data_IF_503364919622
#
_entry.id   IF_503364919622
#
_cell.length_a   1.000
_cell.length_b   1.000
_cell.length_c   1.000
_cell.angle_alpha   90.00
_cell.angle_beta   90.00
_cell.angle_gamma   90.00
#
_symmetry.space_group_name_H-M   'P 1'
#
loop_
_entity.id
_entity.type
_entity.pdbx_description
1 polymer ?
#
# COMPACT_ATOMS: atom_id res chain seq x y z
N UNK A 1 4.96 -9.59 2.08
CA UNK A 1 4.93 -9.72 0.65
C UNK A 1 3.81 -10.80 0.35
N UNK A 2 2.96 -12.04 1.14
CA UNK A 2 2.64 -13.06 0.79
C UNK A 2 0.82 -12.38 1.27
N UNK A 3 1.24 -11.27 2.43
CA UNK A 3 0.35 -10.69 3.20
C UNK A 3 -0.68 -9.92 2.66
N UNK A 4 0.22 -9.10 1.82
CA UNK A 4 0.13 -7.58 1.23
C UNK A 4 -1.09 -7.39 0.13
N UNK A 5 -1.08 -8.88 -0.78
CA UNK A 5 -1.71 -8.75 -1.73
C UNK A 5 -3.09 -9.18 -1.87
N UNK A 6 -3.38 -10.01 -0.37
CA UNK A 6 -5.05 -10.35 -0.43
C UNK A 6 -6.02 -9.04 -0.08
N UNK A 7 -5.17 -8.08 0.44
CA UNK A 7 -6.28 -6.75 0.59
C UNK A 7 -6.64 -6.50 -0.49
N UNK A 8 -5.95 -6.55 -1.51
CA UNK A 8 -6.43 -6.15 -2.93
C UNK A 8 -6.95 -6.99 -3.93
N UNK A 9 -7.47 -7.76 -3.00
CA UNK A 9 -7.72 -9.68 -4.01
C UNK A 9 -7.50 -10.47 -4.22
N UNK A 10 -5.67 -10.31 -4.25
CA UNK A 10 -4.69 -11.16 -5.00
C UNK A 10 -4.94 -12.47 -3.98
N UNK A 11 -5.02 -13.36 -4.30
CA UNK A 11 -4.70 -14.74 -3.99
C UNK A 11 -3.24 -15.19 -4.30
N UNK A 12 -1.63 -14.80 -3.37
CA UNK A 12 -0.74 -14.92 -3.82
C UNK A 12 -0.71 -16.36 -3.05
N UNK A 13 -1.69 -16.93 -2.19
CA UNK A 13 -0.76 -18.61 -1.73
C UNK A 13 -1.02 -19.46 -2.87
N UNK A 14 -2.03 -19.30 -3.91
CA UNK A 14 -2.35 -20.43 -5.16
C UNK A 14 -1.47 -20.06 -6.01
N UNK A 15 -1.27 -18.58 -6.35
CA UNK A 15 -0.34 -18.25 -6.97
C UNK A 15 1.43 -18.58 -6.90
N UNK A 16 1.64 -18.55 -5.40
CA UNK A 16 3.51 -18.71 -5.16
C UNK A 16 3.19 -20.29 -4.88
N UNK A 17 2.30 -21.29 -4.76
CA UNK A 17 2.22 -22.45 -5.28
C UNK A 17 2.35 -22.84 -6.83
N UNK A 18 1.77 -22.23 -7.42
CA UNK A 18 2.52 -22.01 -8.83
C UNK A 18 3.44 -21.63 -9.49
N UNK A 19 4.15 -20.95 -8.74
CA UNK A 19 5.43 -19.84 -9.52
C UNK A 19 6.79 -21.04 -9.31
N UNK A 20 6.71 -21.90 -9.25
CA UNK A 20 8.47 -22.60 -9.68
C UNK A 20 8.90 -22.16 -10.85
N UNK A 21 7.99 -21.22 -11.41
CA UNK A 21 8.19 -20.51 -12.80
C UNK A 21 8.48 -18.86 -12.56
N UNK A 22 9.68 -18.12 -12.65
CA UNK A 22 10.12 -17.16 -11.96
C UNK A 22 9.49 -15.85 -13.33
N UNK A 23 8.51 -16.25 -14.11
CA UNK A 23 7.40 -15.15 -14.28
C UNK A 23 5.73 -15.01 -14.38
N UNK A 24 6.07 -14.89 -13.34
CA UNK A 24 4.56 -14.42 -12.51
C UNK A 24 3.87 -13.06 -12.78
N UNK A 25 3.39 -12.76 -13.70
CA UNK A 25 2.72 -11.78 -14.41
C UNK A 25 1.87 -11.81 -13.46
N UNK A 26 1.94 -9.97 -12.77
CA UNK A 26 1.44 -9.23 -11.35
C UNK A 26 0.42 -8.46 -12.37
N UNK A 27 -1.34 -8.69 -12.11
CA UNK A 27 -2.08 -8.49 -12.88
C UNK A 27 -2.60 -7.00 -12.20
N UNK A 28 -2.70 -5.82 -12.29
CA UNK A 28 -3.65 -5.31 -12.01
C UNK A 28 -4.97 -5.11 -12.15
N UNK A 29 -5.65 -5.39 -11.71
CA UNK A 29 -7.26 -5.41 -12.20
C UNK A 29 -7.60 -3.85 -12.37
N UNK A 30 -8.66 -3.22 -13.18
CA UNK A 30 -8.98 -2.53 -13.84
C UNK A 30 -9.44 -0.95 -12.51
N UNK A 31 -10.08 -2.02 -11.89
CA UNK A 31 -11.70 -1.22 -10.90
C UNK A 31 -9.70 -0.50 -10.19
N UNK A 32 -8.81 -1.57 -9.85
CA UNK A 32 -7.79 -0.45 -9.21
C UNK A 32 -6.71 0.21 -9.24
N UNK A 33 -6.84 0.52 -10.81
CA UNK A 33 -5.76 1.44 -11.18
C UNK A 33 -5.99 2.84 -10.81
N UNK A 34 -7.32 3.45 -10.36
CA UNK A 34 -6.98 4.52 -9.93
C UNK A 34 -6.29 4.54 -8.56
N UNK A 35 -6.87 3.59 -7.80
CA UNK A 35 -6.27 3.89 -6.11
C UNK A 35 -4.46 3.32 -6.40
N UNK A 36 -4.28 2.78 -7.30
CA UNK A 36 -2.52 2.58 -7.92
C UNK A 36 -2.07 3.35 -8.38
N UNK A 37 -2.75 4.60 -8.95
CA UNK A 37 -1.92 5.72 -9.52
C UNK A 37 -1.61 6.86 -8.72
N UNK A 38 -2.71 7.06 -7.21
CA UNK A 38 -2.45 7.37 -6.17
C UNK A 38 -2.00 7.11 -5.49
N UNK A 39 -1.72 5.71 -4.79
CA UNK A 39 -0.65 5.13 -4.17
C UNK A 39 0.54 5.20 -4.37
N UNK A 40 0.82 4.97 -5.91
CA UNK A 40 2.24 5.54 -6.18
C UNK A 40 2.88 6.79 -5.67
N UNK A 41 2.21 7.77 -6.10
CA UNK A 41 2.85 8.82 -5.87
C UNK A 41 2.22 9.71 -4.11
N UNK A 42 1.38 8.67 -3.43
CA UNK A 42 1.46 9.07 -1.95
C UNK A 42 2.62 8.50 -1.29
N UNK A 43 3.66 7.30 -1.72
CA UNK A 43 4.77 6.73 -1.48
C UNK A 43 5.51 7.45 -0.63
N UNK A 44 5.25 9.21 -0.73
CA UNK A 44 6.65 10.28 -0.18
C UNK A 44 5.75 11.24 0.72
N UNK A 45 4.48 10.99 0.95
CA UNK A 45 3.60 11.72 1.94
C UNK A 45 3.61 11.03 3.28
N UNK A 46 4.59 10.25 3.45
CA UNK A 46 4.56 9.84 5.06
C UNK A 46 4.86 10.74 6.56
N UNK A 47 3.96 10.45 7.17
CA UNK A 47 3.84 11.17 8.68
C UNK A 47 5.10 10.20 9.76
N UNK A 48 5.37 11.00 10.18
CA UNK A 48 6.56 10.02 11.71
C UNK A 48 6.42 11.36 12.52
N UNK A 49 6.71 10.00 13.64
CA UNK A 49 6.34 10.34 15.46
C UNK A 49 7.39 9.57 15.95
N UNK A 50 7.43 10.30 17.14
CA UNK A 50 8.24 9.48 18.35
C UNK A 50 9.70 10.09 17.63
N UNK A 51 10.65 9.87 18.81
CA UNK A 51 12.62 10.37 18.78
C UNK A 51 13.09 9.51 17.82
N UNK A 52 12.72 8.52 17.02
CA UNK A 52 13.55 7.28 16.13
C UNK A 52 12.65 8.13 14.94
N UNK A 53 11.79 8.57 14.51
CA UNK A 53 10.99 9.07 12.83
C UNK A 53 10.32 7.48 12.75
N UNK A 54 9.56 7.03 13.88
CA UNK A 54 8.72 5.91 12.95
C UNK A 54 7.73 6.23 12.23
N UNK A 55 7.54 5.37 11.37
CA UNK A 55 6.05 5.93 10.25
C UNK A 55 4.77 5.65 10.77
N UNK A 56 4.11 6.39 11.16
CA UNK A 56 3.29 6.23 11.97
C UNK A 56 1.35 6.47 10.60
N UNK A 57 1.40 6.49 9.40
CA UNK A 57 0.70 6.73 8.44
C UNK A 57 1.26 8.35 7.34
N UNK A 58 0.38 7.84 6.54
CA UNK A 58 0.06 9.06 5.42
C UNK A 58 -0.64 10.31 5.69
N UNK A 59 -0.34 11.12 5.28
CA UNK A 59 -0.73 12.56 5.32
C UNK A 59 -2.20 12.66 4.37
N UNK A 60 -3.21 12.29 4.84
CA UNK A 60 -4.37 12.07 3.98
C UNK A 60 -4.64 13.35 3.19
N UNK A 61 -4.66 14.87 3.45
CA UNK A 61 -4.65 15.71 3.04
C UNK A 61 -3.63 16.07 1.99
N UNK A 62 -2.75 15.46 2.06
CA UNK A 62 -1.54 15.60 0.71
C UNK A 62 -1.99 14.36 -0.15
N UNK A 63 -2.80 13.34 0.35
CA UNK A 63 -3.29 12.19 -0.80
C UNK A 63 -4.60 12.76 -1.18
N UNK A 64 -5.44 13.42 -0.79
CA UNK A 64 -6.53 14.24 -1.63
C UNK A 64 -5.68 15.20 -2.55
N UNK A 65 -5.42 16.08 -2.23
CA UNK A 65 -4.28 16.84 -3.07
C UNK A 65 -3.87 15.94 -4.53
N UNK A 66 -2.99 15.01 -4.38
CA UNK A 66 -2.67 14.08 -5.16
C UNK A 66 -3.97 13.35 -6.21
N UNK A 67 -5.23 12.78 -5.42
CA UNK A 67 -6.15 12.24 -6.34
C UNK A 67 -6.77 13.41 -6.97
N UNK A 68 -6.83 14.38 -6.54
CA UNK A 68 -7.12 16.06 -7.23
C UNK A 68 -6.62 16.19 -8.58
N UNK A 69 -5.22 15.91 -8.24
CA UNK A 69 -4.63 16.52 -9.50
C UNK A 69 -4.26 14.95 -10.70
N UNK A 70 -4.60 13.85 -10.31
CA UNK A 70 -4.96 13.29 -11.32
C UNK A 70 -6.03 12.88 -11.55
N UNK A 71 -7.19 13.40 -11.60
CA UNK A 71 -8.61 13.53 -11.80
C UNK A 71 -9.14 12.32 -11.32
N UNK A 72 -8.91 11.74 -10.35
CA UNK A 72 -9.11 10.44 -9.56
C UNK A 72 -10.27 10.61 -8.29
N UNK A 73 -11.34 10.50 -8.39
CA UNK A 73 -12.46 11.02 -7.28
C UNK A 73 -12.28 10.64 -5.80
N UNK A 74 -12.05 11.42 -5.12
CA UNK A 74 -12.00 11.27 -3.89
C UNK A 74 -12.97 10.51 -3.11
N UNK A 75 -13.27 9.66 -2.84
CA UNK A 75 -14.73 8.68 -2.31
C UNK A 75 -14.30 7.82 -1.12
N UNK A 76 -15.05 7.32 -0.73
CA UNK A 76 -14.67 6.27 0.23
C UNK A 76 -14.38 4.94 0.08
N UNK A 77 -14.93 4.44 -1.61
CA UNK A 77 -13.60 3.71 -1.89
C UNK A 77 -12.25 3.67 -1.98
N UNK A 78 -11.95 4.58 -2.92
CA UNK A 78 -10.22 5.28 -2.54
C UNK A 78 -10.08 5.08 -1.46
N UNK A 79 -9.92 6.11 -0.76
CA UNK A 79 -9.71 5.69 0.59
C UNK A 79 -9.59 4.78 1.47
N UNK A 80 -10.52 4.06 1.21
CA UNK A 80 -10.54 2.42 1.67
C UNK A 80 -9.79 2.12 1.32
N UNK A 81 -9.11 1.99 0.17
CA UNK A 81 -8.10 1.08 -0.86
C UNK A 81 -6.68 1.61 -0.43
N UNK A 82 -6.34 2.87 -0.01
CA UNK A 82 -5.13 3.58 0.03
C UNK A 82 -4.92 3.48 1.57
N UNK A 83 -6.15 2.81 2.54
CA UNK A 83 -5.70 2.63 3.58
C UNK A 83 -5.09 1.19 4.29
N UNK A 84 -5.88 -0.05 2.89
CA UNK A 84 -5.16 -1.03 2.81
C UNK A 84 -3.91 -1.15 2.68
N UNK A 85 -3.43 -0.40 1.39
CA UNK A 85 -2.42 -0.46 1.13
C UNK A 85 -1.00 0.16 1.94
N UNK A 86 -1.72 1.46 2.86
CA UNK A 86 -1.00 1.86 4.03
C UNK A 86 -0.44 0.85 4.97
N UNK A 87 -1.80 0.04 5.53
CA UNK A 87 -1.69 -0.98 6.91
C UNK A 87 -0.50 -1.86 6.13
N UNK A 88 -0.65 -2.62 5.15
CA UNK A 88 0.45 -3.29 4.87
C UNK A 88 2.00 -2.58 5.53
N UNK A 89 2.13 -1.36 4.72
CA UNK A 89 3.73 -0.93 4.89
C UNK A 89 3.89 -0.88 6.26
N UNK A 90 2.96 -0.35 6.98
CA UNK A 90 2.52 -0.28 8.80
C UNK A 90 2.95 -0.94 9.56
N UNK A 91 2.74 -1.89 8.84
CA UNK A 91 2.85 -3.68 9.39
C UNK A 91 4.51 -3.69 9.12
N UNK A 92 4.97 -4.26 8.01
CA UNK A 92 6.14 -4.40 7.43
C UNK A 92 7.05 -2.94 8.53
N UNK A 93 7.15 -1.95 8.59
CA UNK A 93 7.74 -0.83 9.63
C UNK A 93 7.61 -1.77 10.65
N UNK A 94 6.65 -2.21 11.41
CA UNK A 94 6.83 -2.24 12.72
C UNK A 94 7.52 -3.72 13.19
N UNK A 95 7.55 -4.51 11.98
CA UNK A 95 8.03 -5.75 11.99
C UNK A 95 9.93 -5.58 12.21
N UNK A 96 9.95 -4.34 10.99
CA UNK A 96 11.46 -3.54 10.81
C UNK A 96 11.42 -2.76 12.42
N UNK A 97 11.47 -2.28 12.83
CA UNK A 97 11.81 -2.17 14.08
C UNK A 97 11.86 -2.59 15.08
N UNK A 98 11.32 -3.99 15.52
CA UNK A 98 10.78 -4.60 16.45
C UNK A 98 12.57 -6.31 15.74
N UNK A 99 13.01 -6.17 14.49
CA UNK A 99 13.94 -6.71 14.20
C UNK A 99 15.02 -5.98 14.76
N UNK A 100 15.05 -4.98 14.86
CA UNK A 100 16.25 -3.57 15.07
C UNK A 100 16.70 -3.54 16.57
N UNK A 101 15.89 -3.81 17.41
CA UNK A 101 15.75 -3.87 18.90
C UNK A 101 16.35 -5.31 19.36
N UNK A 102 16.57 -5.95 18.63
CA UNK A 102 17.62 -7.22 18.65
C UNK A 102 19.10 -7.14 19.15
#
# INVERSE_FOLDING_TARGET
MAADAAALGIDLSAYLARVADRSAEIVLWEGNVPAWRVWSRAQTQWRYAGLHGAIVGLDYDAVARIAEGLLVPWDEQLIDDIAACEAVVLEIARQREAARGH
#
